data_IF_475322947328
#
_entry.id   IF_475322947328
#
_cell.length_a   1.000
_cell.length_b   1.000
_cell.length_c   1.000
_cell.angle_alpha   90.00
_cell.angle_beta   90.00
_cell.angle_gamma   90.00
#
_symmetry.space_group_name_H-M   'P 1'
#
loop_
_entity.id
_entity.type
_entity.pdbx_description
1 polymer ?
#
# COMPACT_ATOMS: atom_id res chain seq x y z
N UNK A 1 -2.51 17.69 12.10
CA UNK A 1 -2.63 17.48 10.65
C UNK A 1 -3.38 17.50 9.93
N UNK A 2 -3.82 18.03 8.67
CA UNK A 2 -4.85 17.99 7.77
C UNK A 2 -4.85 16.24 6.87
N UNK A 3 -4.71 15.77 6.36
CA UNK A 3 -4.24 14.59 5.77
C UNK A 3 -4.76 15.35 4.02
N UNK A 4 -3.18 15.40 3.82
CA UNK A 4 -3.53 15.44 2.44
C UNK A 4 -3.41 14.34 1.33
N UNK A 5 -4.51 14.19 0.43
CA UNK A 5 -4.82 12.61 -0.47
C UNK A 5 -4.38 12.81 -1.52
N UNK A 6 -3.70 12.40 -2.57
CA UNK A 6 -3.09 12.49 -3.31
C UNK A 6 -3.48 11.19 -4.67
N UNK A 7 -4.12 11.58 -5.64
CA UNK A 7 -4.36 10.35 -6.82
C UNK A 7 -3.25 9.64 -7.22
N UNK A 8 -3.29 8.24 -7.16
CA UNK A 8 -2.07 7.68 -7.58
C UNK A 8 -1.94 7.95 -8.80
N UNK A 9 -2.93 8.07 -9.49
CA UNK A 9 -1.98 8.15 -10.84
C UNK A 9 -1.12 9.08 -11.27
N UNK A 10 -1.34 10.44 -10.36
CA UNK A 10 -0.09 11.03 -10.82
C UNK A 10 1.33 11.04 -9.44
N UNK A 11 1.13 9.80 -9.09
CA UNK A 11 2.35 9.55 -8.33
C UNK A 11 3.54 8.52 -9.30
N UNK A 12 3.87 8.97 -10.29
CA UNK A 12 4.64 7.95 -11.21
C UNK A 12 5.91 8.39 -11.37
N UNK A 13 6.46 9.05 -10.70
CA UNK A 13 8.02 9.92 -10.85
C UNK A 13 8.18 9.76 -9.40
N UNK A 14 9.68 9.46 -9.24
CA UNK A 14 10.20 10.10 -7.37
C UNK A 14 10.33 10.87 -7.24
N UNK A 15 10.56 11.11 -5.99
CA UNK A 15 10.86 10.64 -4.32
C UNK A 15 9.41 9.35 -4.57
N UNK A 16 8.20 10.32 -4.47
CA UNK A 16 7.05 9.39 -4.09
C UNK A 16 6.60 7.97 -4.64
N UNK A 17 7.03 7.98 -6.09
CA UNK A 17 6.89 6.45 -6.72
C UNK A 17 7.40 5.73 -6.62
N UNK A 18 8.55 5.56 -5.94
CA UNK A 18 9.62 4.46 -4.91
C UNK A 18 8.75 3.53 -4.38
N UNK A 19 7.70 4.25 -3.81
CA UNK A 19 6.83 3.48 -2.76
C UNK A 19 6.06 2.06 -3.09
N UNK A 20 5.70 2.22 -4.28
CA UNK A 20 4.65 1.06 -5.27
C UNK A 20 6.00 0.32 -5.55
N UNK A 21 7.49 0.29 -5.39
CA UNK A 21 8.43 -0.21 -6.08
C UNK A 21 9.25 -0.73 -4.99
N UNK A 22 9.30 -0.41 -3.96
CA UNK A 22 10.27 -0.21 -2.58
C UNK A 22 11.10 -1.85 -2.47
N UNK A 23 12.57 -1.58 -2.58
CA UNK A 23 13.25 -0.04 -2.89
C UNK A 23 13.63 0.27 -4.08
N UNK A 24 13.80 -0.54 -5.12
CA UNK A 24 13.90 -0.52 -6.65
C UNK A 24 12.93 -1.03 -7.21
N UNK A 25 12.87 -0.50 -8.63
CA UNK A 25 12.10 -1.13 -9.59
C UNK A 25 11.87 -0.57 -10.78
N UNK A 26 11.19 -0.63 -11.46
CA UNK A 26 10.96 0.09 -13.36
C UNK A 26 9.75 0.49 -13.38
N UNK A 27 9.52 1.60 -14.38
CA UNK A 27 8.44 2.58 -14.62
C UNK A 27 7.65 1.24 -14.95
N UNK A 28 7.91 0.64 -15.62
CA UNK A 28 6.79 -0.73 -15.91
C UNK A 28 6.24 -1.87 -14.44
N UNK A 29 6.84 -1.44 -13.60
CA UNK A 29 6.66 -2.12 -12.35
C UNK A 29 5.75 -0.50 -11.45
N UNK A 30 6.04 0.21 -11.56
CA UNK A 30 5.34 1.49 -11.00
C UNK A 30 3.89 1.50 -12.10
N UNK A 31 3.55 1.16 -13.03
CA UNK A 31 2.39 1.41 -14.03
C UNK A 31 2.09 -0.05 -13.59
N UNK A 32 2.30 -0.86 -13.38
CA UNK A 32 1.39 -2.22 -13.33
C UNK A 32 0.83 -1.99 -11.63
N UNK A 33 1.67 -1.53 -10.55
CA UNK A 33 1.63 -1.76 -9.37
C UNK A 33 -0.42 -0.13 -9.35
N UNK A 34 0.06 0.65 -9.80
CA UNK A 34 -0.66 1.60 -10.07
C UNK A 34 -2.09 0.96 -10.23
N UNK A 35 -2.09 0.16 -11.81
CA UNK A 35 -3.30 -0.58 -11.93
C UNK A 35 -3.70 -1.23 -10.75
N UNK A 36 -3.21 -2.61 -10.29
CA UNK A 36 -3.52 -3.26 -9.10
C UNK A 36 -4.14 -2.37 -7.90
N UNK A 37 -3.79 -0.93 -7.36
CA UNK A 37 -4.50 -0.58 -6.73
C UNK A 37 -5.87 0.13 -7.31
N UNK A 38 -5.76 0.25 -8.69
CA UNK A 38 -6.68 0.99 -9.38
C UNK A 38 -8.12 -0.17 -9.45
N UNK A 39 -7.42 -1.33 -9.52
CA UNK A 39 -8.36 -2.52 -9.57
C UNK A 39 -9.05 -2.66 -8.30
N UNK A 40 -8.12 -2.72 -7.06
CA UNK A 40 -8.66 -2.55 -5.72
C UNK A 40 -10.14 -1.66 -5.09
N UNK A 41 -10.09 -0.43 -6.17
CA UNK A 41 -11.04 0.69 -5.93
C UNK A 41 -10.15 2.00 -4.92
N UNK A 42 -8.87 1.63 -5.23
CA UNK A 42 -7.97 2.75 -4.58
C UNK A 42 -7.72 3.78 -5.54
N UNK A 43 -7.94 4.85 -5.13
CA UNK A 43 -8.26 6.07 -5.43
C UNK A 43 -6.83 7.14 -5.66
N UNK A 44 -7.26 7.25 -4.15
CA UNK A 44 -5.99 8.66 -3.51
C UNK A 44 -5.10 7.66 -2.63
N UNK A 45 -3.84 7.90 -2.02
CA UNK A 45 -3.49 8.09 -0.95
C UNK A 45 -3.04 8.84 -0.28
N UNK A 46 -2.33 8.75 0.81
CA UNK A 46 -1.51 9.87 1.67
C UNK A 46 -0.48 9.52 2.15
N UNK A 47 0.38 10.36 2.54
CA UNK A 47 1.95 9.94 3.00
C UNK A 47 2.14 10.70 4.27
N UNK A 48 1.84 9.26 5.22
CA UNK A 48 1.27 10.34 6.55
C UNK A 48 1.85 9.13 7.24
N UNK A 49 2.64 9.11 8.85
CA UNK A 49 2.49 8.05 10.01
C UNK A 49 3.80 8.86 10.18
N UNK A 50 4.27 7.71 11.28
CA UNK A 50 5.67 8.67 12.01
C UNK A 50 6.89 7.41 11.41
N UNK A 51 7.00 6.41 10.54
CA UNK A 51 8.00 5.92 9.75
C UNK A 51 8.33 6.86 9.22
N UNK A 52 9.16 6.71 8.24
CA UNK A 52 9.76 7.17 7.29
C UNK A 52 10.66 6.75 6.16
N UNK A 53 10.45 6.82 5.06
CA UNK A 53 11.17 5.84 3.75
C UNK A 53 11.73 6.93 2.93
N UNK A 54 13.08 8.00 3.00
CA UNK A 54 13.71 9.19 2.54
C UNK A 54 12.86 9.65 3.00
N UNK A 55 12.44 11.19 2.38
CA UNK A 55 11.44 11.80 2.66
C UNK A 55 9.51 11.42 2.47
N UNK A 56 9.48 10.50 2.10
CA UNK A 56 8.02 9.96 2.63
C UNK A 56 8.07 9.23 3.60
N UNK A 57 6.84 9.75 4.66
CA UNK A 57 5.92 9.23 5.76
C UNK A 57 4.77 8.19 5.04
N UNK A 58 5.10 7.27 5.75
CA UNK A 58 4.10 5.54 5.84
C UNK A 58 3.60 5.47 6.87
N UNK A 59 2.80 4.70 6.69
CA UNK A 59 2.30 3.94 8.34
C UNK A 59 3.09 2.74 8.66
N UNK A 60 3.61 2.07 8.15
CA UNK A 60 4.29 1.32 8.51
C UNK A 60 5.55 0.56 7.72
N UNK A 61 6.61 0.06 7.80
CA UNK A 61 7.13 -1.23 7.10
C UNK A 61 7.36 -2.53 7.30
N UNK A 62 6.99 -3.28 7.11
CA UNK A 62 7.66 -4.75 7.50
C UNK A 62 8.45 -5.38 6.38
N UNK A 63 8.57 -7.13 6.71
CA UNK A 63 9.48 -7.76 6.48
C UNK A 63 9.13 -7.86 4.82
N UNK A 64 7.50 -8.05 4.45
CA UNK A 64 7.17 -8.28 3.22
C UNK A 64 6.39 -7.19 2.37
N UNK A 65 6.27 -6.11 3.40
CA UNK A 65 5.34 -4.82 2.52
C UNK A 65 5.54 -3.51 3.26
N UNK A 66 4.66 -2.48 2.21
CA UNK A 66 4.81 -1.02 3.21
C UNK A 66 3.32 -0.91 3.50
N UNK A 67 3.29 0.19 4.23
CA UNK A 67 1.66 0.15 4.31
C UNK A 67 1.61 1.75 4.42
N UNK A 68 0.34 2.40 3.53
CA UNK A 68 0.26 3.83 3.54
C UNK A 68 -1.11 3.93 4.02
N UNK A 69 -1.41 5.14 4.37
CA UNK A 69 -2.95 5.64 4.18
C UNK A 69 -3.75 5.40 2.87
N UNK A 70 -5.15 5.21 2.19
CA UNK A 70 -5.34 4.87 1.11
C UNK A 70 -6.61 5.34 1.51
N UNK A 71 -7.40 5.97 0.29
CA UNK A 71 -8.75 5.97 0.22
C UNK A 71 -9.56 5.23 -1.13
N UNK A 72 -10.66 4.40 -0.15
CA UNK A 72 -11.71 3.28 -0.65
C UNK A 72 -13.04 4.16 -1.36
N UNK A 73 -13.27 4.76 -2.40
CA UNK A 73 -14.58 5.56 -2.09
C UNK A 73 -14.77 6.41 -1.19
N UNK A 74 -15.14 6.58 0.09
CA UNK A 74 -15.79 7.81 1.29
C UNK A 74 -14.29 7.38 2.29
N UNK A 75 -14.02 6.06 2.28
CA UNK A 75 -13.38 5.00 3.73
C UNK A 75 -11.94 5.38 3.37
N UNK A 76 -11.62 5.74 4.50
CA UNK A 76 -10.01 5.37 4.95
C UNK A 76 -9.71 4.41 5.22
N UNK A 77 -8.64 4.04 4.37
CA UNK A 77 -8.19 2.08 4.20
C UNK A 77 -6.49 2.09 4.76
N UNK A 78 -6.16 1.39 5.33
CA UNK A 78 -4.45 1.07 5.02
C UNK A 78 -4.36 0.30 3.92
N UNK A 79 -3.78 0.70 3.02
CA UNK A 79 -3.16 -0.31 1.84
C UNK A 79 -1.73 -0.86 2.14
N UNK A 80 -1.79 -2.13 2.10
CA UNK A 80 -0.47 -2.87 2.31
C UNK A 80 0.26 -3.14 0.60
N UNK A 81 1.26 -2.37 0.50
CA UNK A 81 1.85 -3.15 -0.71
C UNK A 81 3.20 -3.72 -0.46
N UNK A 82 3.31 -4.94 -1.08
CA UNK A 82 4.36 -6.25 -1.51
C UNK A 82 5.60 -5.11 -2.26
N UNK A 83 6.90 -4.97 -0.94
CA UNK A 83 8.27 -4.64 -1.39
C UNK A 83 8.30 -5.32 -2.86
N UNK A 84 9.21 -4.94 -3.35
CA UNK A 84 10.27 -5.74 -4.60
C UNK A 84 10.74 -6.72 -4.14
N UNK A 85 11.49 -6.40 -3.29
CA UNK A 85 12.96 -7.25 -2.54
C UNK A 85 12.37 -8.23 -1.51
N UNK A 86 11.41 -8.63 -1.24
CA UNK A 86 10.36 -9.56 -0.88
C UNK A 86 10.46 -10.56 -0.93
N UNK A 87 10.79 -11.68 -0.16
CA UNK A 87 11.22 -13.36 -0.69
C UNK A 87 9.53 -14.13 -1.06
N UNK A 88 8.57 -13.22 -0.73
CA UNK A 88 7.29 -13.81 -0.95
C UNK A 88 6.31 -12.83 -2.63
N UNK A 89 6.29 -14.14 -3.01
CA UNK A 89 5.72 -13.74 -4.92
C UNK A 89 4.20 -12.92 -4.47
N UNK A 90 3.61 -12.73 -3.36
CA UNK A 90 2.61 -12.26 -3.41
C UNK A 90 2.36 -12.01 -1.92
N UNK A 91 0.92 -11.30 -1.57
CA UNK A 91 0.74 -11.25 -0.19
C UNK A 91 -0.93 -12.06 -0.14
N UNK A 92 -1.06 -12.90 -1.09
CA UNK A 92 -2.28 -13.76 -0.90
C UNK A 92 -2.25 -14.65 0.64
N UNK A 93 -1.28 -15.23 0.40
CA UNK A 93 -1.08 -15.90 1.85
C UNK A 93 -1.61 -15.26 2.99
N UNK A 94 -1.50 -13.56 3.06
CA UNK A 94 -1.40 -12.89 4.63
C UNK A 94 -2.75 -12.49 4.80
N UNK A 95 -3.59 -12.39 3.31
CA UNK A 95 -4.75 -11.92 3.23
C UNK A 95 -5.47 -13.09 3.83
N UNK A 96 -5.01 -14.23 3.13
CA UNK A 96 -5.90 -15.76 3.50
C UNK A 96 -5.91 -15.82 4.65
N UNK A 97 -4.41 -15.63 5.57
CA UNK A 97 -4.59 -16.07 7.14
C UNK A 97 -5.06 -14.80 7.69
N UNK A 98 -5.13 -13.73 7.48
CA UNK A 98 -5.76 -12.23 8.23
C UNK A 98 -7.49 -12.54 7.98
N UNK A 99 -8.43 -12.93 6.57
CA UNK A 99 -9.41 -13.52 6.72
C UNK A 99 -9.89 -14.54 7.75
N UNK A 100 -9.13 -15.89 7.71
CA UNK A 100 -9.26 -16.81 9.05
C UNK A 100 -9.42 -16.25 9.92
N UNK A 101 -8.30 -15.17 11.22
CA UNK A 101 -8.09 -14.57 11.94
C UNK A 101 -9.91 -13.87 12.33
N UNK A 102 -9.85 -12.63 11.04
CA UNK A 102 -11.23 -12.25 11.09
C UNK A 102 -12.43 -12.48 11.26
N UNK A 103 -12.49 -13.90 10.96
CA UNK A 103 -13.70 -14.83 11.72
C UNK A 103 -14.18 -15.00 12.93
N UNK A 104 -12.89 -14.87 13.94
CA UNK A 104 -12.59 -14.64 15.50
C UNK A 104 -12.61 -13.17 15.66
N UNK A 105 -12.65 -11.89 15.10
CA UNK A 105 -12.63 -10.92 15.72
C UNK A 105 -10.93 -10.66 15.93
N UNK A 106 -10.37 -11.16 15.91
CA UNK A 106 -8.56 -10.88 15.52
C UNK A 106 -8.01 -10.12 14.60
N UNK A 107 -7.52 -8.99 14.87
CA UNK A 107 -7.09 -8.17 14.27
C UNK A 107 -7.72 -7.26 13.17
N UNK A 108 -7.06 -6.54 12.14
CA UNK A 108 -7.61 -6.09 11.06
C UNK A 108 -8.14 -5.90 10.28
N UNK A 109 -9.87 -5.24 9.93
CA UNK A 109 -10.46 -6.12 9.11
C UNK A 109 -10.22 -5.92 8.02
N UNK A 110 -10.33 -6.90 7.29
CA UNK A 110 -9.93 -7.59 5.35
C UNK A 110 -10.63 -7.07 4.89
N UNK A 111 -10.21 -5.82 3.60
CA UNK A 111 -10.95 -5.57 3.04
C UNK A 111 -11.10 -6.01 1.83
N UNK A 112 -10.28 -5.82 0.47
CA UNK A 112 -9.58 -6.83 -0.35
C UNK A 112 -8.32 -6.65 -0.84
N UNK A 113 -8.27 -7.82 -1.04
CA UNK A 113 -6.86 -8.23 -2.06
C UNK A 113 -6.31 -8.69 -3.18
#
# INVERSE_FOLDING_TARGET
MKQSFIKISKITEPPNSNIWVYPRGTKAQIKSRIKELQGLGIQDISFQGELKIGTISVLGKGYVGIVVLGKLGRKKVAVKIRRNDSPRKNLKKEAQLLQITNRYGVGPKLIDY
#
